data_IF_705796433884
#
_entry.id   IF_705796433884
#
_cell.length_a   1.000
_cell.length_b   1.000
_cell.length_c   1.000
_cell.angle_alpha   90.00
_cell.angle_beta   90.00
_cell.angle_gamma   90.00
#
_symmetry.space_group_name_H-M   'P 1'
#
loop_
_entity.id
_entity.type
_entity.pdbx_description
1 polymer ?
#
# COMPACT_ATOMS: atom_id res chain seq x y z
N UNK A 1 -15.02 17.42 0.50
CA UNK A 1 -15.56 15.81 -0.13
C UNK A 1 -17.07 15.51 0.21
N UNK A 2 -18.06 15.43 -0.44
CA UNK A 2 -19.23 15.10 -0.26
C UNK A 2 -19.94 13.66 -0.82
N UNK A 3 -20.51 13.43 -0.78
CA UNK A 3 -21.83 12.63 -1.58
C UNK A 3 -21.39 10.92 -2.43
N UNK A 4 -19.42 10.62 -1.78
CA UNK A 4 -19.11 9.42 -2.01
C UNK A 4 -20.00 8.50 -1.40
N UNK A 5 -20.46 7.41 -2.19
CA UNK A 5 -21.05 6.15 -2.11
C UNK A 5 -20.18 4.96 -3.07
N UNK A 6 -19.64 4.51 -2.39
CA UNK A 6 -18.78 3.01 -3.37
C UNK A 6 -19.37 1.79 -2.43
N UNK A 7 -19.41 0.61 -2.87
CA UNK A 7 -19.49 -1.00 -2.22
C UNK A 7 -18.24 -1.73 -2.94
N UNK A 8 -17.20 -2.37 -2.02
CA UNK A 8 -16.35 -2.83 -2.78
C UNK A 8 -16.73 -4.13 -1.93
N UNK A 9 -16.01 -5.07 -3.05
CA UNK A 9 -16.48 -6.54 -2.68
C UNK A 9 -14.54 -7.37 -2.49
N UNK A 10 -14.45 -8.50 -2.31
CA UNK A 10 -13.33 -9.11 -1.84
C UNK A 10 -13.07 -9.63 -3.43
N UNK A 11 -11.47 -9.20 -3.81
CA UNK A 11 -11.18 -9.11 -4.91
C UNK A 11 -11.21 -7.72 -5.69
N UNK A 12 -11.85 -6.79 -5.01
CA UNK A 12 -11.75 -5.80 -6.26
C UNK A 12 -10.85 -4.78 -6.19
N UNK A 13 -10.55 -3.86 -6.86
CA UNK A 13 -9.19 -2.46 -6.88
C UNK A 13 -10.05 -1.45 -7.45
N UNK A 14 -9.71 -0.90 -6.67
CA UNK A 14 -10.28 0.71 -7.04
C UNK A 14 -9.01 1.69 -7.26
N UNK A 15 -9.01 2.88 -8.11
CA UNK A 15 -8.08 3.44 -8.23
C UNK A 15 -8.69 4.96 -7.51
N UNK A 16 -8.04 5.74 -7.00
CA UNK A 16 -8.55 7.01 -6.52
C UNK A 16 -7.68 7.66 -7.23
N UNK A 17 -8.47 8.73 -8.01
CA UNK A 17 -7.71 10.15 -8.46
C UNK A 17 -8.09 11.40 -7.93
N UNK A 18 -7.38 12.78 -8.34
CA UNK A 18 -8.19 13.93 -8.30
C UNK A 18 -6.70 14.68 -8.22
N UNK A 19 -6.90 16.27 -8.51
CA UNK A 19 -6.02 17.07 -7.91
C UNK A 19 -4.91 16.74 -6.74
N UNK A 20 -3.92 17.54 -6.61
CA UNK A 20 -3.05 17.63 -5.46
C UNK A 20 -4.23 18.46 -4.28
N UNK A 21 -4.08 18.23 -3.01
CA UNK A 21 -4.91 18.48 -1.83
C UNK A 21 -6.26 18.58 -2.00
N UNK A 22 -7.33 17.73 -3.11
CA UNK A 22 -8.52 17.28 -3.04
C UNK A 22 -8.94 16.86 -1.72
N UNK A 23 -8.24 15.92 -1.00
CA UNK A 23 -8.37 15.43 0.59
C UNK A 23 -8.39 13.82 -0.13
N UNK A 24 -7.50 13.33 -1.06
CA UNK A 24 -7.45 11.72 -1.73
C UNK A 24 -6.86 10.75 -0.06
N UNK A 25 -5.88 11.07 0.42
CA UNK A 25 -5.19 10.89 1.22
C UNK A 25 -5.59 11.15 2.58
N UNK A 26 -6.71 11.91 2.84
CA UNK A 26 -7.49 11.88 3.80
C UNK A 26 -8.76 10.90 3.82
N UNK A 27 -9.75 10.50 2.96
CA UNK A 27 -10.39 10.07 2.36
C UNK A 27 -9.91 8.86 2.62
N UNK A 28 -8.40 7.83 2.16
CA UNK A 28 -7.66 6.60 2.43
C UNK A 28 -7.75 6.29 3.60
N UNK A 29 -7.01 7.71 4.95
CA UNK A 29 -6.91 7.28 6.19
C UNK A 29 -8.07 7.27 7.10
N UNK A 30 -9.26 8.10 6.44
CA UNK A 30 -10.60 7.40 7.31
C UNK A 30 -11.37 6.17 6.84
N UNK A 31 -10.70 5.32 5.54
CA UNK A 31 -11.37 4.39 5.20
C UNK A 31 -10.70 3.51 6.05
N UNK A 32 -8.99 3.52 6.42
CA UNK A 32 -7.73 2.98 7.28
C UNK A 32 -8.56 2.96 9.06
N UNK A 33 -9.82 3.75 8.90
CA UNK A 33 -9.90 4.60 10.89
C UNK A 33 -9.20 4.93 11.07
N UNK A 34 -8.15 6.08 10.75
CA UNK A 34 -6.97 6.27 11.74
C UNK A 34 -7.52 8.23 11.15
N UNK A 35 -8.45 8.42 10.86
CA UNK A 35 -8.79 9.81 11.05
C UNK A 35 -9.92 9.73 11.74
N UNK A 36 -10.07 11.13 12.93
CA UNK A 36 -11.17 11.11 13.81
C UNK A 36 -11.71 12.11 14.18
N UNK A 37 -11.80 13.10 12.92
CA UNK A 37 -12.16 14.58 12.53
C UNK A 37 -13.32 14.72 11.85
N UNK A 38 -14.76 14.76 12.14
CA UNK A 38 -15.29 15.28 11.11
C UNK A 38 -15.75 14.74 9.79
N UNK A 39 -15.83 13.68 9.92
CA UNK A 39 -16.75 12.82 8.51
C UNK A 39 -18.15 12.62 8.89
N UNK A 40 -19.07 13.15 8.12
CA UNK A 40 -20.61 12.69 8.31
C UNK A 40 -20.70 11.50 7.03
N UNK A 41 -21.38 9.99 7.30
CA UNK A 41 -21.07 9.52 6.87
C UNK A 41 -21.33 7.96 7.56
N UNK A 42 -21.11 6.65 6.71
CA UNK A 42 -21.11 5.53 7.31
C UNK A 42 -20.16 4.83 6.55
N UNK A 43 -19.01 4.27 7.41
CA UNK A 43 -17.93 3.34 6.69
C UNK A 43 -17.50 1.80 7.85
N UNK A 44 -18.35 0.84 6.65
CA UNK A 44 -18.27 -0.57 6.88
C UNK A 44 -17.15 -1.48 6.69
N UNK A 45 -16.55 -2.03 7.42
CA UNK A 45 -14.77 -2.10 7.15
C UNK A 45 -14.42 -3.68 8.03
N UNK A 46 -13.90 -4.40 7.71
CA UNK A 46 -12.65 -5.17 8.75
C UNK A 46 -12.48 -4.96 10.04
N UNK A 47 -11.83 -5.36 10.89
CA UNK A 47 -11.23 -4.65 12.33
C UNK A 47 -9.81 -4.48 11.73
N UNK A 48 -9.05 -3.63 12.50
CA UNK A 48 -7.96 -2.72 12.06
C UNK A 48 -6.96 -3.72 11.65
N UNK A 49 -6.74 -4.77 12.19
CA UNK A 49 -5.91 -5.68 11.96
C UNK A 49 -5.97 -6.60 10.40
N UNK A 50 -7.04 -6.59 9.84
CA UNK A 50 -7.54 -7.20 8.91
C UNK A 50 -7.08 -5.87 7.32
N UNK A 51 -6.30 -5.00 8.15
CA UNK A 51 -6.08 -3.64 7.15
C UNK A 51 -4.88 -3.30 7.29
N UNK A 52 -4.35 -3.34 5.78
CA UNK A 52 -2.87 -2.44 5.80
C UNK A 52 -2.81 -1.47 4.92
N UNK A 53 -2.08 -0.55 5.19
CA UNK A 53 -1.80 1.05 5.10
C UNK A 53 -0.24 1.29 4.69
N UNK A 54 -0.49 1.34 3.28
CA UNK A 54 1.02 1.74 2.45
C UNK A 54 1.44 3.00 2.02
N UNK A 55 1.77 4.19 3.10
CA UNK A 55 1.74 5.62 2.96
C UNK A 55 3.19 5.41 1.86
N UNK A 56 2.97 6.96 1.45
CA UNK A 56 3.97 7.11 0.52
C UNK A 56 5.34 7.01 0.60
N UNK A 57 5.71 7.19 1.91
CA UNK A 57 7.12 7.27 2.58
C UNK A 57 6.84 6.04 4.02
N UNK A 58 7.36 4.93 3.55
CA UNK A 58 6.96 3.56 4.90
C UNK A 58 7.84 3.90 5.69
N UNK A 59 7.93 4.01 6.95
CA UNK A 59 8.44 3.91 7.86
C UNK A 59 9.16 2.32 8.20
N UNK A 60 10.63 2.29 8.89
CA UNK A 60 10.64 0.92 9.29
C UNK A 60 11.24 1.05 11.00
N UNK A 61 11.38 -0.04 11.18
CA UNK A 61 11.96 -0.16 12.64
C UNK A 61 13.57 -0.10 12.79
N UNK A 62 14.12 0.80 14.07
CA UNK A 62 15.87 0.61 14.47
C UNK A 62 16.46 -1.01 14.36
N UNK A 63 17.55 -0.99 13.79
CA UNK A 63 17.83 -2.79 14.05
C UNK A 63 18.36 -3.57 13.18
N UNK A 64 18.23 -4.79 12.77
CA UNK A 64 18.54 -5.42 11.32
C UNK A 64 17.36 -5.04 10.14
N UNK A 65 18.25 -5.08 8.99
CA UNK A 65 17.02 -5.42 7.88
C UNK A 65 15.92 -6.34 8.01
N UNK A 66 16.16 -7.50 8.46
CA UNK A 66 15.05 -8.51 9.35
C UNK A 66 13.88 -7.44 9.65
N UNK A 67 14.18 -6.56 10.64
CA UNK A 67 13.69 -5.93 11.38
C UNK A 67 12.87 -5.03 10.73
N UNK A 68 13.48 -4.13 9.91
CA UNK A 68 12.76 -3.16 9.05
C UNK A 68 11.70 -4.28 8.51
N UNK A 69 12.28 -4.83 7.45
CA UNK A 69 11.10 -5.76 6.61
C UNK A 69 9.69 -6.10 7.25
N UNK A 70 10.34 -6.88 8.49
CA UNK A 70 9.35 -7.37 9.83
C UNK A 70 8.31 -6.40 10.38
N UNK A 71 8.60 -5.07 10.22
CA UNK A 71 8.03 -4.51 10.94
C UNK A 71 6.50 -4.18 10.40
N UNK A 72 5.28 -4.03 11.36
CA UNK A 72 5.31 -3.86 12.86
C UNK A 72 5.51 -5.30 13.47
N UNK A 73 4.55 -6.16 12.80
CA UNK A 73 4.25 -7.24 13.34
C UNK A 73 4.48 -8.56 12.13
N UNK A 74 5.46 -8.52 11.68
CA UNK A 74 5.47 -9.74 10.81
C UNK A 74 6.27 -10.88 11.42
N UNK A 75 6.25 -11.91 11.85
CA UNK A 75 7.12 -13.40 11.97
C UNK A 75 8.63 -12.71 11.16
N UNK A 76 9.51 -12.87 12.24
CA UNK A 76 11.08 -12.54 11.31
C UNK A 76 11.20 -13.82 10.72
N UNK A 77 10.51 -15.38 11.20
CA UNK A 77 10.82 -16.44 10.52
C UNK A 77 9.87 -16.82 9.48
N UNK A 78 8.99 -16.01 8.96
CA UNK A 78 8.41 -16.21 7.84
C UNK A 78 8.78 -16.54 6.95
N UNK A 79 8.59 -18.31 6.46
CA UNK A 79 9.03 -19.00 5.45
C UNK A 79 8.86 -18.52 4.85
N UNK A 80 7.78 -17.44 3.74
CA UNK A 80 7.63 -16.36 3.09
C UNK A 80 8.87 -15.78 2.44
N UNK A 81 9.58 -15.40 3.66
CA UNK A 81 10.03 -14.11 3.95
C UNK A 81 10.98 -13.69 2.51
N UNK A 82 11.83 -14.68 2.34
CA UNK A 82 12.99 -14.82 1.45
C UNK A 82 11.95 -14.49 -0.03
N UNK A 83 11.78 -15.61 -0.02
CA UNK A 83 10.30 -15.44 -1.81
C UNK A 83 9.51 -14.03 -1.95
N UNK A 84 9.36 -13.37 -0.75
CA UNK A 84 8.31 -12.17 -0.55
C UNK A 84 9.20 -11.26 -0.88
N UNK A 85 10.81 -10.91 -0.89
CA UNK A 85 11.84 -10.08 -0.96
C UNK A 85 12.23 -10.53 -2.64
N UNK A 86 12.00 -11.53 -3.00
CA UNK A 86 12.69 -11.74 -4.67
C UNK A 86 11.63 -11.41 -5.46
N UNK A 87 9.97 -11.69 -5.10
CA UNK A 87 9.12 -10.70 -5.65
C UNK A 87 9.20 -9.63 -5.61
N UNK A 88 9.54 -8.65 -4.67
CA UNK A 88 9.53 -7.01 -4.48
C UNK A 88 11.03 -7.03 -5.00
N UNK A 89 11.73 -7.67 -5.99
CA UNK A 89 13.27 -7.00 -6.92
C UNK A 89 13.87 -6.69 -5.23
N UNK A 90 14.26 -6.89 -4.28
CA UNK A 90 14.81 -6.64 -3.17
C UNK A 90 15.63 -8.03 -2.84
N UNK A 91 16.06 -9.02 -3.34
CA UNK A 91 16.68 -10.18 -3.56
C UNK A 91 18.43 -10.10 -2.72
N UNK A 92 18.94 -8.71 -3.58
CA UNK A 92 20.23 -8.53 -3.67
C UNK A 92 20.67 -7.97 -1.94
N UNK A 93 19.50 -7.77 -1.04
CA UNK A 93 19.31 -7.25 0.42
C UNK A 93 19.76 -8.48 1.25
N UNK A 94 19.29 -10.12 0.51
CA UNK A 94 18.93 -11.17 1.49
C UNK A 94 20.30 -11.51 2.53
N UNK A 95 21.74 -11.31 1.74
CA UNK A 95 22.53 -11.45 2.97
C UNK A 95 22.95 -10.31 3.41
N UNK A 96 22.20 -9.47 3.75
CA UNK A 96 22.06 -8.41 4.67
C UNK A 96 20.82 -8.16 5.78
N UNK A 97 20.19 -9.65 5.67
CA UNK A 97 18.94 -9.74 6.54
C UNK A 97 19.52 -8.94 8.21
N UNK A 98 20.20 -10.02 8.59
CA UNK A 98 20.53 -9.62 9.79
C UNK A 98 22.00 -8.78 10.26
N UNK A 99 21.83 -7.80 9.80
CA UNK A 99 22.87 -6.58 9.49
C UNK A 99 22.02 -5.74 10.19
N UNK A 100 22.46 -5.17 11.16
CA UNK A 100 22.03 -3.86 12.11
C UNK A 100 22.86 -2.38 11.04
N UNK A 101 21.63 -1.20 10.77
CA UNK A 101 22.50 -0.14 9.99
C UNK A 101 20.88 0.63 10.23
N UNK A 102 21.33 2.07 9.96
CA UNK A 102 20.17 3.02 9.67
C UNK A 102 19.45 2.95 8.01
N UNK A 103 18.54 1.52 8.26
CA UNK A 103 18.13 1.04 7.11
C UNK A 103 17.17 2.06 6.70
N UNK A 104 16.13 2.90 7.21
CA UNK A 104 15.22 3.60 7.36
C UNK A 104 16.10 5.08 6.06
N UNK A 105 17.39 5.29 6.21
CA UNK A 105 18.02 5.99 5.22
C UNK A 105 19.67 5.52 4.45
N UNK A 106 19.37 4.17 4.68
CA UNK A 106 20.59 3.78 3.86
C UNK A 106 19.62 3.51 2.54
N UNK A 107 17.73 2.71 2.81
CA UNK A 107 17.50 2.07 2.05
C UNK A 107 16.61 3.76 1.12
N UNK A 108 16.56 3.84 -0.43
CA UNK A 108 16.04 4.36 -1.23
C UNK A 108 14.74 4.47 -0.98
N UNK A 109 13.74 5.56 -1.37
CA UNK A 109 12.40 5.64 -1.18
C UNK A 109 11.91 4.14 -2.32
N UNK A 110 11.91 4.14 -3.13
CA UNK A 110 11.76 2.90 -4.07
C UNK A 110 12.29 1.51 -3.10
N UNK A 111 13.01 1.72 -2.59
CA UNK A 111 13.19 0.33 -2.03
C UNK A 111 12.43 0.51 -0.55
N UNK A 112 12.26 1.61 -0.16
CA UNK A 112 11.51 1.59 1.13
C UNK A 112 9.82 0.73 0.55
N UNK A 113 9.17 1.78 -0.56
CA UNK A 113 7.89 1.21 -1.13
C UNK A 113 8.27 -0.14 -1.12
N UNK A 114 8.70 -1.03 -2.25
CA UNK A 114 9.13 -2.63 -2.24
C UNK A 114 9.08 -2.79 -1.03
N UNK A 115 9.75 -2.96 0.16
CA UNK A 115 9.69 -3.36 1.79
C UNK A 115 7.81 -3.00 2.12
N UNK A 116 7.38 -2.02 1.92
CA UNK A 116 6.08 -2.49 2.18
C UNK A 116 5.29 -3.23 1.90
N UNK A 117 5.72 -3.44 0.14
CA UNK A 117 4.72 -4.44 -0.34
C UNK A 117 5.55 -6.18 -0.14
N UNK A 118 6.60 -6.31 0.51
CA UNK A 118 7.04 -7.35 1.36
C UNK A 118 5.77 -7.38 2.11
N UNK A 119 5.52 -6.43 3.19
CA UNK A 119 4.81 -6.19 4.43
C UNK A 119 3.43 -6.74 4.16
N UNK A 120 2.84 -6.52 3.11
CA UNK A 120 1.42 -6.89 2.25
C UNK A 120 1.83 -8.31 1.71
N UNK A 121 2.42 -8.90 1.24
CA UNK A 121 2.69 -10.28 0.80
C UNK A 121 2.53 -11.19 1.84
N UNK A 122 3.49 -10.42 2.88
CA UNK A 122 3.33 -11.40 4.35
C UNK A 122 2.26 -11.35 4.88
N UNK A 123 1.71 -10.39 5.32
CA UNK A 123 0.89 -10.27 6.02
C UNK A 123 -0.62 -10.44 5.75
N UNK A 124 -1.05 -10.54 4.20
CA UNK A 124 -1.96 -10.68 3.91
C UNK A 124 -3.46 -10.43 4.06
N UNK A 125 -3.70 -8.99 4.42
CA UNK A 125 -4.77 -8.32 4.52
C UNK A 125 -6.10 -8.68 3.85
N UNK A 126 -7.16 -8.19 4.35
CA UNK A 126 -8.10 -8.54 3.93
C UNK A 126 -8.58 -6.59 2.89
N UNK A 127 -7.78 -5.94 3.18
CA UNK A 127 -7.64 -4.76 2.63
C UNK A 127 -6.11 -4.22 2.48
N UNK A 128 -5.78 -3.61 1.43
CA UNK A 128 -4.51 -3.17 1.02
C UNK A 128 -4.89 -1.64 0.89
N UNK A 129 -4.20 -0.46 1.50
CA UNK A 129 -4.54 0.98 0.98
C UNK A 129 -3.13 1.30 0.79
N UNK A 130 -3.09 1.96 -0.69
CA UNK A 130 -2.20 2.31 -0.79
C UNK A 130 -2.22 3.88 -1.21
N UNK A 131 -1.22 4.94 -0.53
CA UNK A 131 -1.27 5.91 -0.39
C UNK A 131 -0.24 6.42 -1.57
N UNK A 132 -0.25 6.65 -2.91
CA UNK A 132 1.04 6.85 -3.69
C UNK A 132 2.25 5.79 -3.22
N UNK A 133 1.96 4.72 -2.66
CA UNK A 133 3.03 3.89 -2.19
C UNK A 133 4.10 3.08 -3.69
N UNK A 134 3.80 3.91 -4.80
CA UNK A 134 4.58 3.35 -5.88
C UNK A 134 4.76 4.87 -6.68
N UNK A 135 5.20 6.02 -6.14
CA UNK A 135 5.33 6.72 -6.78
C UNK A 135 7.01 7.31 -7.03
N UNK A 136 7.49 6.26 -6.07
CA UNK A 136 9.19 6.23 -6.39
C UNK A 136 10.16 5.51 -7.32
N UNK A 137 9.06 5.04 -7.98
CA UNK A 137 9.20 3.88 -8.54
C UNK A 137 8.84 4.08 -10.35
N UNK A 138 9.89 3.04 -11.49
CA UNK A 138 9.56 3.14 -12.68
C UNK A 138 8.04 2.56 -12.96
N UNK A 139 7.64 2.71 -14.16
CA UNK A 139 6.44 1.93 -14.81
C UNK A 139 6.59 0.10 -14.36
N UNK A 140 7.61 -0.26 -14.93
CA UNK A 140 8.12 -2.00 -14.88
C UNK A 140 8.01 -1.88 -13.68
N UNK A 141 8.92 -1.33 -12.84
CA UNK A 141 8.81 -1.77 -11.29
C UNK A 141 7.28 -1.89 -10.38
N UNK A 142 6.70 -0.73 -10.87
CA UNK A 142 5.45 -0.61 -9.90
C UNK A 142 4.25 -1.34 -10.99
N UNK A 143 4.26 -1.61 -12.10
CA UNK A 143 3.78 -2.53 -13.03
C UNK A 143 4.04 -4.32 -12.49
N UNK A 144 4.91 -4.94 -11.87
CA UNK A 144 5.46 -5.85 -11.28
C UNK A 144 4.82 -6.11 -10.06
N UNK A 145 5.18 -4.73 -8.80
CA UNK A 145 4.36 -5.27 -7.97
C UNK A 145 2.74 -5.08 -7.61
N UNK A 146 2.37 -4.28 -8.70
CA UNK A 146 0.97 -4.65 -8.70
C UNK A 146 0.38 -6.25 -9.57
N UNK A 147 0.82 -6.79 -10.32
CA UNK A 147 0.73 -7.95 -10.60
C UNK A 147 1.31 -8.99 -9.11
N UNK A 148 2.25 -8.84 -8.63
CA UNK A 148 2.68 -9.48 -7.62
C UNK A 148 1.43 -9.46 -6.51
N UNK A 149 0.88 -8.13 -6.22
CA UNK A 149 -0.05 -8.19 -5.08
C UNK A 149 -1.32 -8.89 -5.57
N UNK A 150 -1.83 -8.76 -6.92
CA UNK A 150 -3.22 -9.27 -7.71
C UNK A 150 -3.01 -10.79 -7.38
N UNK A 151 -1.82 -11.85 -7.81
CA UNK A 151 -1.67 -12.80 -8.13
C UNK A 151 -1.47 -13.40 -6.55
N UNK A 152 -0.54 -12.95 -5.20
CA UNK A 152 -0.65 -13.54 -4.60
C UNK A 152 -1.93 -13.52 -3.40
N UNK A 153 -2.38 -12.02 -3.74
CA UNK A 153 -4.12 -11.70 -2.72
C UNK A 153 -4.95 -11.46 -3.93
N UNK A 154 -5.34 -12.66 -4.21
CA UNK A 154 -6.42 -12.22 -5.43
C UNK A 154 -7.80 -12.19 -4.63
N UNK A 155 -8.26 -12.34 -3.40
CA UNK A 155 -9.16 -12.00 -2.43
C UNK A 155 -9.64 -10.59 -1.68
N UNK A 156 -7.99 -10.05 -1.73
CA UNK A 156 -7.70 -8.51 -0.86
C UNK A 156 -8.26 -7.46 -1.91
N UNK A 157 -9.08 -6.50 -1.37
CA UNK A 157 -9.28 -5.44 -2.17
C UNK A 157 -8.02 -4.38 -1.91
N UNK A 158 -8.21 -3.90 -2.93
CA UNK A 158 -6.91 -2.71 -3.36
C UNK A 158 -7.49 -1.62 -3.36
N UNK A 159 -7.08 -1.20 -2.57
CA UNK A 159 -7.22 0.74 -2.96
C UNK A 159 -6.28 1.97 -2.78
N UNK A 160 -5.85 1.79 -4.15
CA UNK A 160 -4.51 2.94 -4.49
C UNK A 160 -4.79 4.64 -4.72
N UNK A 161 -4.37 5.28 -4.57
CA UNK A 161 -4.05 6.60 -4.88
C UNK A 161 -2.95 6.53 -5.66
N UNK A 162 -3.23 6.74 -7.24
CA UNK A 162 -2.00 7.13 -8.05
C UNK A 162 -2.34 7.92 -8.90
N UNK A 163 -1.19 8.74 -9.76
CA UNK A 163 -1.48 9.73 -10.87
C UNK A 163 -1.05 8.74 -12.21
N UNK A 164 -0.16 8.04 -12.59
CA UNK A 164 -0.43 7.57 -13.52
C UNK A 164 -1.23 6.92 -14.09
N UNK A 165 -1.52 6.82 -15.70
CA UNK A 165 -2.34 5.91 -16.10
C UNK A 165 -2.03 4.52 -16.40
N UNK A 166 -0.74 3.71 -16.38
CA UNK A 166 -0.52 2.01 -16.20
C UNK A 166 -1.38 1.44 -14.98
N UNK A 167 -1.95 2.19 -14.06
CA UNK A 167 -2.77 1.99 -12.75
C UNK A 167 -3.74 1.38 -13.17
N UNK A 168 -4.32 2.46 -14.36
CA UNK A 168 -5.44 1.66 -14.76
C UNK A 168 -5.87 0.16 -14.87
N UNK A 169 -4.65 -0.46 -15.31
CA UNK A 169 -4.21 -1.86 -16.30
C UNK A 169 -4.66 -3.04 -15.04
N UNK A 170 -4.37 -2.29 -13.24
CA UNK A 170 -4.30 -2.59 -12.07
C UNK A 170 -5.74 -2.67 -11.44
N UNK A 171 -6.52 -1.98 -11.70
CA UNK A 171 -8.00 -1.40 -10.76
C UNK A 171 -8.91 -1.82 -12.11
N UNK A 172 -9.98 -2.96 -11.28
CA UNK A 172 -11.37 -2.67 -11.96
C UNK A 172 -12.33 -1.82 -12.01
N UNK A 173 -12.47 -0.81 -10.77
CA UNK A 173 -13.03 0.51 -10.28
C UNK A 173 -12.24 1.56 -10.56
N UNK A 174 -12.83 2.41 -10.62
CA UNK A 174 -12.25 4.18 -10.66
C UNK A 174 -13.23 5.13 -9.72
N UNK A 175 -12.38 5.83 -8.66
CA UNK A 175 -13.34 7.18 -7.94
C UNK A 175 -12.41 8.57 -8.70
N UNK A 176 -13.06 9.15 -9.56
CA UNK A 176 -12.32 10.51 -9.51
C UNK A 176 -12.98 11.61 -8.00
N UNK A 177 -11.86 12.18 -7.40
CA UNK A 177 -12.69 13.32 -5.99
C UNK A 177 -11.79 14.30 -6.99
N UNK A 178 -12.84 15.70 -6.53
CA UNK A 178 -12.48 16.77 -6.76
C UNK A 178 -12.89 17.88 -7.95
N UNK A 179 -13.74 16.96 -8.37
CA UNK A 179 -14.41 17.74 -9.98
C UNK A 179 -16.00 17.91 -8.85
N UNK A 180 -15.31 19.53 -9.13
CA UNK A 180 -16.67 20.68 -8.62
C UNK A 180 -16.75 20.47 -9.98
N UNK A 181 -18.04 20.38 -10.96
CA UNK A 181 -18.96 20.23 -11.73
C UNK A 181 -18.93 21.69 -12.07
N UNK A 182 -18.45 22.88 -12.56
CA UNK A 182 -18.46 24.40 -12.87
C UNK A 182 -20.00 24.14 -13.89
N UNK A 183 -20.99 23.76 -12.75
CA UNK A 183 -22.40 24.63 -13.48
C UNK A 183 -22.62 25.94 -13.69
#
# INVERSE_FOLDING_TARGET
MSGINIKLKSGDSLLIRGPSGCGKTSLLRALAGLWPFGSSGKVSRPPHQDILFLPQRPYTAQGSLRDAVCYPDIDKQHPELIEAMNTCRLGYLIDKLDKTDDWQHKLSLGELQRVAFVRALLSKPKIVLLDEATAALDEPAEAALYRALKQKLPDSIIISIGHRSTLNAFHNMRLDVGNVACG
#
